data_IF_185941326556
#
_entry.id   IF_185941326556
#
_cell.length_a   1.000
_cell.length_b   1.000
_cell.length_c   1.000
_cell.angle_alpha   90.00
_cell.angle_beta   90.00
_cell.angle_gamma   90.00
#
_symmetry.space_group_name_H-M   'P 1'
#
loop_
_entity.id
_entity.type
_entity.pdbx_description
1 polymer ?
#
# COMPACT_ATOMS: atom_id res chain seq x y z
N UNK A 1 -72.52 7.15 -36.18
CA UNK A 1 -71.53 6.25 -35.65
C UNK A 1 -70.36 6.90 -35.83
N UNK A 2 -69.21 7.15 -35.33
CA UNK A 2 -67.81 7.50 -36.13
C UNK A 2 -67.73 8.19 -36.52
N UNK A 3 -66.05 8.70 -36.93
CA UNK A 3 -65.07 8.98 -36.04
C UNK A 3 -64.19 10.02 -37.02
N UNK A 4 -64.12 11.15 -36.11
CA UNK A 4 -63.52 12.44 -37.34
C UNK A 4 -62.19 13.35 -36.54
N UNK A 5 -62.33 12.76 -35.11
CA UNK A 5 -61.31 14.30 -34.20
C UNK A 5 -60.16 13.74 -33.76
N UNK A 6 -59.55 12.72 -34.77
CA UNK A 6 -58.39 11.89 -33.87
C UNK A 6 -57.03 12.87 -35.16
N UNK A 7 -57.38 13.45 -35.86
CA UNK A 7 -56.24 13.88 -36.80
C UNK A 7 -55.60 15.38 -36.02
N UNK A 8 -55.96 16.04 -35.01
CA UNK A 8 -55.25 16.73 -34.73
C UNK A 8 -54.37 16.44 -33.58
N UNK A 9 -54.30 15.51 -33.10
CA UNK A 9 -53.81 15.28 -31.91
C UNK A 9 -52.12 14.64 -32.68
N UNK A 10 -52.12 14.05 -33.75
CA UNK A 10 -51.19 13.28 -34.32
C UNK A 10 -50.27 14.30 -34.88
N UNK A 11 -50.76 15.82 -35.48
CA UNK A 11 -49.77 16.78 -35.81
C UNK A 11 -49.23 17.60 -34.54
N UNK A 12 -49.81 17.45 -33.05
CA UNK A 12 -49.23 18.07 -32.44
C UNK A 12 -48.10 16.86 -32.19
N UNK A 13 -48.09 16.29 -31.75
CA UNK A 13 -47.00 14.89 -31.54
C UNK A 13 -45.28 15.37 -32.26
N UNK A 14 -45.89 16.06 -33.96
CA UNK A 14 -44.47 15.89 -34.37
C UNK A 14 -43.28 17.00 -34.29
N UNK A 15 -44.44 18.53 -33.57
CA UNK A 15 -43.80 19.68 -33.50
C UNK A 15 -42.93 19.22 -32.19
N UNK A 16 -43.17 18.33 -31.18
CA UNK A 16 -42.49 18.47 -30.18
C UNK A 16 -41.05 17.27 -30.20
N UNK A 17 -40.59 16.50 -31.20
CA UNK A 17 -39.83 16.03 -31.79
C UNK A 17 -38.61 16.69 -31.71
N UNK A 18 -37.73 17.64 -30.76
CA UNK A 18 -36.44 18.01 -30.86
C UNK A 18 -35.48 16.98 -31.44
N UNK A 19 -35.42 17.03 -32.34
CA UNK A 19 -34.16 16.21 -33.02
C UNK A 19 -32.84 17.00 -32.47
N UNK A 20 -32.38 15.95 -31.87
CA UNK A 20 -31.01 15.84 -31.49
C UNK A 20 -29.89 15.23 -32.51
N UNK A 21 -29.42 15.77 -33.01
CA UNK A 21 -28.09 15.87 -33.52
C UNK A 21 -27.61 15.06 -33.42
N UNK A 22 -26.66 13.86 -34.18
CA UNK A 22 -25.42 12.74 -33.49
C UNK A 22 -24.64 13.51 -33.52
N UNK A 23 -24.73 13.83 -31.77
CA UNK A 23 -22.70 14.48 -31.83
C UNK A 23 -22.04 13.18 -31.76
N UNK A 24 -20.98 13.69 -32.69
CA UNK A 24 -19.63 13.03 -32.64
C UNK A 24 -19.16 12.38 -31.76
N UNK A 25 -18.88 11.36 -31.61
CA UNK A 25 -17.67 11.01 -30.21
C UNK A 25 -16.80 12.21 -29.56
N UNK A 26 -16.65 12.99 -29.11
CA UNK A 26 -15.68 13.70 -28.18
C UNK A 26 -15.24 12.34 -27.64
N UNK A 27 -14.01 12.57 -27.92
CA UNK A 27 -12.74 11.63 -26.94
C UNK A 27 -11.91 12.40 -26.01
N UNK A 28 -12.55 11.43 -24.95
CA UNK A 28 -12.58 11.54 -23.92
C UNK A 28 -11.17 12.08 -23.19
N UNK A 29 -10.33 12.04 -24.04
CA UNK A 29 -8.73 11.85 -23.84
C UNK A 29 -8.34 10.72 -23.41
N UNK A 30 -7.18 10.42 -23.65
CA UNK A 30 -6.32 9.16 -23.42
C UNK A 30 -7.24 8.74 -21.42
N UNK A 31 -6.79 7.33 -21.76
CA UNK A 31 -6.92 6.85 -20.19
C UNK A 31 -6.32 8.24 -19.21
N UNK A 32 -7.28 8.37 -18.02
CA UNK A 32 -6.84 8.90 -16.69
C UNK A 32 -5.58 7.71 -16.41
N UNK A 33 -4.21 7.94 -16.78
CA UNK A 33 -3.22 7.22 -16.29
C UNK A 33 -3.02 7.42 -14.63
N UNK A 34 -3.64 6.54 -14.14
CA UNK A 34 -4.56 6.90 -13.02
C UNK A 34 -2.77 7.44 -11.93
N UNK A 35 -3.58 7.90 -11.17
CA UNK A 35 -2.54 8.37 -9.47
C UNK A 35 -2.26 6.67 -8.84
N UNK A 36 -0.62 7.20 -9.05
CA UNK A 36 0.01 5.83 -8.22
C UNK A 36 -0.25 5.51 -6.97
N UNK A 37 -0.83 4.44 -6.19
CA UNK A 37 -1.11 4.05 -5.31
C UNK A 37 -0.13 4.12 -4.43
N UNK A 38 0.16 5.40 -3.93
CA UNK A 38 2.00 5.54 -2.78
C UNK A 38 1.12 5.52 -1.77
N UNK A 39 2.35 4.86 -0.74
CA UNK A 39 2.19 4.82 0.58
C UNK A 39 3.41 5.08 0.97
N UNK A 40 3.61 6.47 2.23
CA UNK A 40 4.88 6.46 2.71
C UNK A 40 5.47 5.30 3.99
N UNK A 41 6.83 4.93 3.80
CA UNK A 41 7.68 4.06 4.15
C UNK A 41 8.76 4.65 4.79
N UNK A 42 8.83 4.41 6.13
CA UNK A 42 10.14 4.90 6.56
C UNK A 42 11.20 4.49 6.62
N UNK A 43 12.56 4.90 6.43
CA UNK A 43 13.71 4.13 6.25
C UNK A 43 14.57 4.84 7.21
N UNK A 44 15.67 4.50 7.60
CA UNK A 44 16.79 5.03 8.43
C UNK A 44 17.87 5.57 7.11
N UNK A 45 18.43 6.58 7.85
CA UNK A 45 19.50 7.41 7.09
C UNK A 45 19.78 8.24 7.95
N UNK A 46 21.15 8.06 7.77
CA UNK A 46 22.40 8.41 9.24
C UNK A 46 21.32 8.44 10.38
N UNK A 47 20.90 7.96 10.91
CA UNK A 47 20.25 7.10 11.96
C UNK A 47 18.77 8.08 12.47
N UNK A 48 18.47 8.90 11.08
CA UNK A 48 17.29 9.38 10.94
C UNK A 48 15.82 8.85 9.96
N UNK A 49 15.06 9.25 10.47
CA UNK A 49 13.76 8.44 9.94
C UNK A 49 13.54 9.47 8.46
N UNK A 50 13.33 8.48 7.43
CA UNK A 50 13.03 9.60 6.00
C UNK A 50 12.39 8.42 5.53
N UNK A 51 11.06 9.28 5.28
CA UNK A 51 9.88 9.24 4.11
C UNK A 51 9.77 8.90 3.24
N UNK A 52 10.12 7.22 2.17
CA UNK A 52 9.70 7.14 1.13
C UNK A 52 8.38 6.95 0.53
N UNK A 53 8.39 6.90 -0.87
CA UNK A 53 7.05 6.96 -1.30
C UNK A 53 7.09 5.30 -2.25
N UNK A 54 5.81 4.13 -1.63
CA UNK A 54 6.09 2.90 -1.88
C UNK A 54 4.68 2.97 -2.99
N UNK A 55 5.04 1.91 -4.30
CA UNK A 55 3.53 1.65 -4.31
C UNK A 55 3.09 0.15 -3.71
N UNK A 56 1.55 0.73 -3.25
CA UNK A 56 0.75 -0.19 -2.69
C UNK A 56 -0.48 -0.80 -3.41
N UNK A 57 -0.85 -2.49 -3.65
CA UNK A 57 -2.64 -1.91 -3.94
C UNK A 57 -3.58 -1.96 -2.84
N UNK A 58 -2.94 -0.94 -1.55
CA UNK A 58 -4.07 -0.88 -0.48
C UNK A 58 -3.22 0.42 -0.01
N UNK A 59 -3.00 1.86 -0.22
CA UNK A 59 -2.56 3.03 -0.10
C UNK A 59 -3.83 3.20 1.46
N UNK A 60 -2.75 3.34 2.50
CA UNK A 60 -3.41 3.97 3.93
C UNK A 60 -3.51 2.33 4.74
N UNK A 61 -3.58 0.97 4.23
CA UNK A 61 -3.39 -0.15 5.21
C UNK A 61 -2.21 0.06 5.54
N UNK A 62 -2.17 -0.19 6.91
CA UNK A 62 -0.97 -0.19 7.86
C UNK A 62 -0.13 -1.35 7.93
N UNK A 63 -0.82 -2.35 7.50
CA UNK A 63 -0.30 -4.12 7.47
C UNK A 63 0.41 -3.96 5.89
N UNK A 64 -0.05 -3.48 5.06
CA UNK A 64 0.34 -3.38 3.63
C UNK A 64 1.98 -2.38 3.77
N UNK A 65 1.64 -1.41 4.43
CA UNK A 65 3.26 -0.65 4.71
C UNK A 65 4.17 -1.24 5.70
N UNK A 66 3.95 -2.27 6.63
CA UNK A 66 4.75 -2.81 7.63
C UNK A 66 5.31 -3.88 6.86
N UNK A 67 4.79 -4.49 5.66
CA UNK A 67 5.33 -5.75 4.62
C UNK A 67 6.17 -4.84 3.34
N UNK A 68 6.02 -3.49 3.28
CA UNK A 68 7.19 -3.02 2.57
C UNK A 68 8.23 -2.67 3.34
N UNK A 69 8.22 -1.86 4.40
CA UNK A 69 8.85 -1.96 5.75
C UNK A 69 9.74 -3.14 5.98
N UNK A 70 9.32 -4.34 5.80
CA UNK A 70 10.18 -5.31 6.26
C UNK A 70 10.95 -6.30 5.29
N UNK A 71 10.73 -5.98 3.70
CA UNK A 71 10.82 -5.88 2.43
C UNK A 71 12.26 -5.08 2.30
N UNK A 72 12.68 -3.94 2.81
CA UNK A 72 13.38 -3.33 2.69
C UNK A 72 13.71 -1.54 2.06
N UNK A 73 14.55 -1.01 1.74
CA UNK A 73 14.65 0.17 0.93
C UNK A 73 14.45 -1.31 -0.48
N UNK A 74 14.76 0.02 -1.76
CA UNK A 74 14.73 -0.94 -2.87
C UNK A 74 16.20 -0.11 -3.54
N UNK A 75 17.08 -0.78 -4.00
CA UNK A 75 18.52 -0.24 -5.08
C UNK A 75 17.87 0.93 -5.45
N UNK A 76 19.23 1.39 -5.25
CA UNK A 76 19.68 3.50 -5.92
C UNK A 76 18.18 3.91 -5.11
N UNK A 77 17.43 3.50 -3.89
CA UNK A 77 17.27 4.75 -3.02
C UNK A 77 18.14 5.49 -2.03
N UNK A 78 17.78 6.16 -1.91
CA UNK A 78 19.17 7.73 -0.99
C UNK A 78 19.81 8.47 -2.41
N UNK A 79 19.46 9.61 -1.71
CA UNK A 79 20.29 10.33 -3.05
C UNK A 79 21.90 9.75 -3.51
N UNK A 80 21.75 10.09 -4.85
CA UNK A 80 23.33 10.18 -5.76
C UNK A 80 24.63 10.58 -4.91
N UNK A 81 24.20 11.33 -3.89
CA UNK A 81 25.02 11.94 -2.40
C UNK A 81 25.76 11.29 -1.48
N UNK A 82 24.79 9.93 -1.45
CA UNK A 82 24.62 9.95 -0.09
C UNK A 82 25.16 8.18 -0.63
N UNK A 83 26.97 8.03 0.54
CA UNK A 83 27.66 7.19 0.24
C UNK A 83 26.90 5.77 1.17
N UNK A 84 25.92 6.54 2.42
CA UNK A 84 25.21 5.82 3.22
C UNK A 84 24.15 5.83 3.08
N UNK A 85 23.40 4.34 2.28
CA UNK A 85 22.09 4.36 1.43
C UNK A 85 21.13 3.84 2.58
N UNK A 86 19.75 3.73 2.23
CA UNK A 86 18.94 3.54 2.94
C UNK A 86 19.02 2.40 3.94
N UNK A 87 18.36 2.54 5.14
CA UNK A 87 18.60 1.28 5.56
C UNK A 87 17.70 0.91 6.71
N UNK A 88 16.73 -0.16 7.27
CA UNK A 88 16.03 -0.63 8.45
C UNK A 88 16.81 -1.13 9.68
N UNK A 89 16.48 -0.83 10.71
CA UNK A 89 16.58 -1.33 11.87
C UNK A 89 15.90 -2.22 12.39
N UNK A 90 15.47 -2.88 11.45
CA UNK A 90 14.03 -4.39 11.78
C UNK A 90 15.06 -5.20 11.59
N UNK A 91 15.30 -6.46 12.72
CA UNK A 91 16.13 -7.51 12.03
C UNK A 91 15.55 -7.93 10.79
N UNK A 92 16.41 -8.15 10.20
CA UNK A 92 16.08 -9.37 8.84
C UNK A 92 15.83 -10.08 9.57
N UNK A 93 14.08 -11.02 8.94
CA UNK A 93 13.87 -11.87 9.28
C UNK A 93 15.16 -12.92 7.63
N UNK A 94 15.46 -14.20 8.55
CA UNK A 94 16.15 -14.65 7.51
C UNK A 94 15.55 -14.84 6.56
N UNK A 95 15.49 -14.18 5.20
CA UNK A 95 15.77 -14.79 3.78
C UNK A 95 16.31 -15.83 3.73
N UNK A 96 15.50 -16.73 3.45
CA UNK A 96 16.05 -18.37 3.08
C UNK A 96 16.89 -18.07 1.98
N UNK A 97 18.17 -18.07 2.23
CA UNK A 97 19.86 -18.05 1.71
C UNK A 97 18.89 -17.91 0.23
N UNK A 98 19.74 -16.89 -0.93
CA UNK A 98 19.73 -17.42 -2.01
C UNK A 98 17.93 -16.95 -2.81
N UNK A 99 18.68 -15.85 -3.31
CA UNK A 99 18.11 -15.82 -5.04
C UNK A 99 18.61 -16.54 -5.55
N UNK A 100 18.35 -17.80 -6.55
CA UNK A 100 19.14 -18.32 -6.86
C UNK A 100 20.23 -17.29 -8.14
N UNK A 101 21.08 -16.83 -7.96
CA UNK A 101 22.11 -16.16 -8.76
C UNK A 101 21.54 -17.18 -10.32
N UNK A 102 21.47 -16.48 -11.32
CA UNK A 102 21.46 -16.72 -12.55
C UNK A 102 21.80 -18.20 -12.92
N UNK A 103 20.36 -18.83 -13.01
CA UNK A 103 20.54 -20.12 -14.00
C UNK A 103 20.87 -19.81 -15.43
N UNK A 104 21.89 -20.12 -15.66
CA UNK A 104 22.23 -20.19 -17.32
C UNK A 104 21.06 -20.76 -18.00
N UNK A 105 20.66 -19.84 -19.55
CA UNK A 105 19.92 -20.09 -20.22
C UNK A 105 20.13 -21.84 -20.52
N UNK A 106 19.30 -22.49 -20.33
CA UNK A 106 18.96 -24.51 -20.72
C UNK A 106 17.43 -24.49 -21.22
N UNK A 107 17.20 -24.44 -22.62
CA UNK A 107 16.69 -24.67 -23.06
C UNK A 107 15.78 -25.95 -23.36
N UNK A 108 15.05 -26.30 -22.81
CA UNK A 108 14.01 -27.83 -23.02
C UNK A 108 13.36 -28.47 -21.71
N UNK A 109 12.96 -28.45 -21.32
CA UNK A 109 12.13 -29.28 -20.15
C UNK A 109 10.73 -28.18 -19.28
N UNK A 110 9.74 -29.09 -19.82
CA UNK A 110 8.26 -28.91 -19.06
C UNK A 110 8.60 -29.09 -17.73
N UNK A 111 7.84 -27.99 -16.84
CA UNK A 111 8.19 -27.77 -15.72
C UNK A 111 6.72 -28.58 -15.06
N UNK A 112 7.21 -29.69 -14.09
CA UNK A 112 5.90 -30.52 -13.84
C UNK A 112 5.91 -30.10 -12.57
N UNK A 113 4.89 -29.41 -11.92
CA UNK A 113 4.78 -28.59 -10.66
C UNK A 113 5.42 -29.49 -9.53
N UNK A 114 6.05 -28.75 -8.63
CA UNK A 114 6.59 -29.37 -7.31
C UNK A 114 5.09 -28.99 -6.11
N UNK A 115 5.11 -30.02 -5.54
CA UNK A 115 3.81 -30.07 -4.79
C UNK A 115 4.76 -29.36 -3.27
N UNK A 116 4.22 -28.36 -3.18
CA UNK A 116 4.29 -27.82 -1.83
C UNK A 116 4.58 -25.82 -1.20
N UNK A 117 4.11 -25.24 -2.25
CA UNK A 117 4.19 -23.84 -1.78
C UNK A 117 2.79 -23.84 -0.81
N UNK A 118 3.12 -24.50 0.40
CA UNK A 118 1.93 -24.47 1.48
C UNK A 118 2.86 -23.78 2.86
N UNK A 119 3.03 -22.61 3.10
CA UNK A 119 3.87 -22.17 3.80
C UNK A 119 4.34 -20.62 4.47
N UNK A 120 3.09 -19.91 3.94
CA UNK A 120 3.01 -18.42 4.34
C UNK A 120 2.32 -18.96 5.99
N UNK A 121 2.76 -19.18 7.01
CA UNK A 121 1.95 -19.17 7.96
C UNK A 121 1.46 -18.03 8.34
N UNK A 122 0.80 -17.89 9.32
CA UNK A 122 -0.04 -16.13 9.65
C UNK A 122 0.93 -16.05 10.76
N UNK A 123 2.07 -16.30 11.03
CA UNK A 123 2.87 -16.11 12.02
C UNK A 123 4.65 -15.32 11.38
N UNK A 124 4.36 -15.06 9.67
CA UNK A 124 5.34 -14.68 9.52
C UNK A 124 5.01 -13.21 8.40
N UNK A 125 4.15 -12.56 8.58
CA UNK A 125 3.65 -11.24 8.26
C UNK A 125 3.45 -10.26 9.33
N UNK A 126 3.66 -9.05 9.59
CA UNK A 126 3.18 -8.29 10.68
C UNK A 126 1.43 -8.25 10.29
N UNK A 127 1.11 -7.39 11.53
CA UNK A 127 -0.65 -7.20 11.61
C UNK A 127 -0.51 -6.26 12.03
N UNK A 128 -1.17 -4.77 11.59
CA UNK A 128 -1.91 -3.78 12.56
C UNK A 128 -3.35 -4.00 12.48
N UNK A 129 -4.07 -3.49 13.81
CA UNK A 129 -5.35 -3.41 13.89
C UNK A 129 -5.62 -2.42 14.65
N UNK A 130 -5.93 -1.38 14.82
CA UNK A 130 -6.88 0.00 15.04
C UNK A 130 -8.04 -0.01 15.91
N UNK A 131 -8.10 0.33 16.88
CA UNK A 131 -9.21 0.58 18.04
C UNK A 131 -9.36 1.83 18.35
N UNK A 132 -10.38 2.45 18.06
CA UNK A 132 -9.98 3.78 18.81
C UNK A 132 -8.77 4.83 18.39
N UNK A 133 -7.99 5.36 19.63
CA UNK A 133 -6.81 5.73 19.22
C UNK A 133 -5.47 4.98 19.78
N UNK A 134 -5.61 3.48 19.75
CA UNK A 134 -4.66 2.98 19.88
C UNK A 134 -5.00 1.66 18.17
N UNK A 135 -3.62 1.95 17.61
CA UNK A 135 -2.87 0.75 17.14
C UNK A 135 -1.94 -0.39 17.76
N UNK A 136 -2.31 -1.71 17.38
CA UNK A 136 -2.09 -2.75 17.90
C UNK A 136 -1.45 -2.85 16.47
N UNK A 137 0.66 -3.29 16.67
CA UNK A 137 1.13 -3.90 15.55
C UNK A 137 1.55 -5.38 16.51
N UNK A 138 1.76 -6.33 15.85
CA UNK A 138 1.77 -7.50 16.20
C UNK A 138 2.93 -8.17 14.34
N UNK A 139 4.27 -8.33 15.67
CA UNK A 139 5.50 -8.46 14.69
C UNK A 139 5.54 -10.08 14.62
N UNK A 140 5.97 -10.66 13.15
CA UNK A 140 6.41 -12.10 12.70
C UNK A 140 7.10 -12.53 14.06
N UNK A 141 7.42 -13.49 13.61
CA UNK A 141 8.74 -14.65 14.81
C UNK A 141 9.72 -14.41 14.01
N UNK A 142 10.80 -14.15 15.38
CA UNK A 142 11.98 -13.76 14.74
C UNK A 142 12.28 -12.11 14.95
N UNK A 143 11.61 -11.67 14.83
CA UNK A 143 11.23 -10.03 15.04
C UNK A 143 11.01 -9.56 16.07
N UNK A 144 11.98 -10.00 17.19
CA UNK A 144 12.02 -9.72 18.82
C UNK A 144 13.19 -8.90 18.81
N UNK A 145 12.95 -8.24 20.15
CA UNK A 145 14.63 -7.24 20.49
C UNK A 145 15.22 -5.97 19.53
N UNK A 146 13.90 -5.19 19.45
CA UNK A 146 13.92 -4.04 18.30
C UNK A 146 14.57 -2.81 19.16
N UNK A 147 15.72 -1.89 18.46
CA UNK A 147 16.44 -0.93 18.86
C UNK A 147 14.82 0.06 18.99
N UNK A 148 14.76 1.21 19.59
CA UNK A 148 14.06 2.58 19.81
C UNK A 148 13.92 3.22 18.48
N UNK A 149 15.11 3.10 17.47
CA UNK A 149 14.50 4.09 16.27
C UNK A 149 13.94 2.60 15.36
N UNK A 150 14.24 1.57 15.54
CA UNK A 150 13.56 0.23 14.75
C UNK A 150 11.90 0.17 15.35
N UNK A 151 11.50 0.27 16.62
CA UNK A 151 10.15 0.68 17.38
C UNK A 151 9.44 1.59 16.54
N UNK A 152 10.18 3.13 16.84
CA UNK A 152 9.93 4.46 15.70
C UNK A 152 9.96 4.18 14.18
N UNK A 153 10.34 3.46 13.72
CA UNK A 153 10.12 2.94 12.23
C UNK A 153 9.07 2.28 11.63
N UNK A 154 8.64 1.23 12.51
CA UNK A 154 7.42 0.60 12.12
C UNK A 154 6.56 1.64 12.93
N UNK A 155 6.48 2.02 13.63
CA UNK A 155 4.79 3.01 14.68
C UNK A 155 4.93 4.60 13.05
N UNK A 156 5.95 4.98 12.76
CA UNK A 156 6.19 5.91 12.13
C UNK A 156 5.44 5.55 10.73
N UNK A 157 5.64 4.16 10.08
CA UNK A 157 5.50 3.81 8.84
C UNK A 157 3.44 3.45 8.52
N UNK A 158 3.33 2.34 9.85
CA UNK A 158 2.12 1.93 10.29
C UNK A 158 1.16 3.52 10.35
N UNK A 159 1.50 4.07 11.01
CA UNK A 159 0.61 5.38 11.24
C UNK A 159 -0.01 6.44 9.90
N UNK A 160 1.13 6.67 9.41
CA UNK A 160 1.57 7.87 8.36
C UNK A 160 0.57 6.98 7.19
N UNK A 161 0.46 5.66 6.98
CA UNK A 161 0.04 5.21 6.11
C UNK A 161 -1.55 4.95 6.33
N UNK A 162 -1.82 4.79 7.96
CA UNK A 162 -3.41 4.77 8.40
C UNK A 162 -3.82 5.93 7.96
N UNK A 163 -3.10 6.97 8.54
CA UNK A 163 -3.37 8.32 8.34
C UNK A 163 -3.84 9.36 6.67
N UNK A 164 -3.34 8.16 5.71
CA UNK A 164 -3.89 8.40 4.48
C UNK A 164 -5.49 8.97 3.94
N UNK A 165 -5.79 7.40 4.48
CA UNK A 165 -7.31 7.15 3.82
C UNK A 165 -8.32 8.07 5.44
N UNK A 166 -7.70 8.55 6.47
CA UNK A 166 -8.23 9.29 7.56
C UNK A 166 -7.56 10.46 8.32
N UNK A 167 -7.63 11.51 7.10
CA UNK A 167 -6.70 12.72 7.44
C UNK A 167 -7.89 13.46 8.53
N UNK A 168 -6.92 13.99 9.15
CA UNK A 168 -7.63 14.77 10.77
C UNK A 168 -7.89 13.56 12.02
N UNK A 169 -7.01 12.40 12.12
CA UNK A 169 -6.94 11.68 13.00
C UNK A 169 -5.95 12.31 14.07
N UNK A 170 -6.38 12.87 15.47
CA UNK A 170 -5.43 13.20 16.38
C UNK A 170 -4.09 11.73 16.40
N UNK A 171 -3.14 12.18 16.95
CA UNK A 171 -2.37 11.34 17.83
C UNK A 171 -2.65 10.00 18.22
N UNK A 172 -1.82 9.11 17.62
CA UNK A 172 -2.41 7.60 18.14
C UNK A 172 -0.94 6.99 19.40
N UNK A 173 -1.71 6.28 19.91
CA UNK A 173 -0.34 4.98 20.49
C UNK A 173 -0.64 4.17 19.83
N UNK A 174 0.87 3.62 19.01
CA UNK A 174 0.81 2.34 18.74
C UNK A 174 1.58 1.08 19.89
N UNK A 175 1.11 0.04 19.77
CA UNK A 175 1.60 -0.92 21.19
C UNK A 175 2.13 -2.01 20.28
N UNK A 176 3.47 -1.82 20.26
CA UNK A 176 3.56 -3.34 19.22
C UNK A 176 4.41 -4.53 20.05
N UNK A 177 3.97 -5.72 19.98
CA UNK A 177 4.17 -6.82 20.33
C UNK A 177 4.92 -7.82 19.51
N UNK A 178 5.50 -8.33 20.03
CA UNK A 178 6.53 -9.69 19.82
C UNK A 178 7.29 -10.03 20.25
N UNK A 179 7.98 -11.96 20.03
CA UNK A 179 8.69 -12.42 21.04
C UNK A 179 8.52 -12.11 22.48
N UNK A 180 7.31 -12.12 22.55
CA UNK A 180 7.09 -11.91 24.29
C UNK A 180 7.41 -10.53 24.37
N UNK A 181 7.78 -9.51 24.26
CA UNK A 181 7.47 -8.31 24.76
C UNK A 181 6.55 -7.39 23.99
N UNK A 182 6.33 -5.91 24.79
CA UNK A 182 5.33 -5.06 24.66
C UNK A 182 5.78 -3.83 25.07
N UNK A 183 6.01 -2.92 24.11
CA UNK A 183 6.67 -1.69 24.00
C UNK A 183 4.86 -0.88 23.29
N UNK A 184 5.06 0.33 23.98
CA UNK A 184 3.78 1.06 24.05
C UNK A 184 4.25 2.45 23.32
N UNK A 185 4.40 3.04 22.46
CA UNK A 185 5.05 4.51 22.10
C UNK A 185 3.72 5.19 21.17
N UNK A 186 3.96 6.76 21.13
CA UNK A 186 3.19 7.42 20.56
C UNK A 186 3.94 7.64 18.52
N UNK A 187 2.97 7.94 17.97
CA UNK A 187 3.38 8.75 16.73
C UNK A 187 3.42 10.01 16.83
N UNK A 188 3.23 10.59 17.81
CA UNK A 188 3.63 12.26 17.73
C UNK A 188 5.33 12.76 17.80
N UNK A 189 5.79 11.77 17.61
CA UNK A 189 7.33 12.02 17.63
C UNK A 189 8.10 11.41 15.70
N UNK A 190 7.03 11.11 15.14
CA UNK A 190 7.16 10.77 13.98
C UNK A 190 7.45 12.34 13.15
N UNK A 191 8.67 11.77 12.20
CA UNK A 191 8.62 13.50 11.06
C UNK A 191 7.00 13.30 10.61
N UNK A 192 7.40 15.06 10.09
CA UNK A 192 6.52 15.43 9.05
C UNK A 192 6.72 14.48 7.58
N UNK A 193 5.72 14.62 7.15
CA UNK A 193 5.80 13.82 5.39
C UNK A 193 6.66 15.26 4.57
#
# INVERSE_FOLDING_TARGET
MKALHRAPLLALLALTSCGIPATGVVEAGGPASGVLPLTPVYFVENGRLVAMQRNTGRPGDPTDALRLLIAGPLAGEGGTDTTDGLTTELPLLPTAMALPSAAVDVPGGSPSDPPGAAGSSASDTPTATVTGSTMTIRLPVGMAGLSDLGVRQLVCTATAAYRLTRPGTPSMTAAVTGGGHLVRTSDARCPAR
#
